data_IF_120166702369
#
_entry.id   IF_120166702369
#
_cell.length_a   1.000
_cell.length_b   1.000
_cell.length_c   1.000
_cell.angle_alpha   90.00
_cell.angle_beta   90.00
_cell.angle_gamma   90.00
#
_symmetry.space_group_name_H-M   'P 1'
#
loop_
_entity.id
_entity.type
_entity.pdbx_description
1 polymer ?
#
# COMPACT_ATOMS: atom_id res chain seq x y z
N UNK A 1 5.38 1.46 21.24
CA UNK A 1 6.26 2.06 22.12
C UNK A 1 6.29 1.46 23.44
N UNK A 2 5.33 0.46 23.75
CA UNK A 2 6.08 -0.33 24.98
C UNK A 2 7.66 -0.89 25.22
N UNK A 3 7.82 -1.79 24.41
CA UNK A 3 8.79 -2.91 23.65
C UNK A 3 9.68 -1.74 22.93
N UNK A 4 10.11 -0.98 22.04
CA UNK A 4 10.73 0.22 21.28
C UNK A 4 11.48 0.67 22.13
N UNK A 5 10.29 1.77 23.23
CA UNK A 5 10.97 3.24 23.91
C UNK A 5 10.65 2.64 25.65
N UNK A 6 10.55 1.48 25.71
CA UNK A 6 10.63 0.91 27.37
C UNK A 6 9.55 1.99 28.25
N UNK A 7 8.46 2.01 27.46
CA UNK A 7 7.37 2.82 28.23
C UNK A 7 6.15 1.86 29.30
N UNK A 8 5.71 2.74 30.16
CA UNK A 8 4.69 1.61 30.78
C UNK A 8 3.46 1.92 30.02
N UNK A 9 2.64 0.63 30.10
CA UNK A 9 1.45 0.67 29.36
C UNK A 9 0.67 2.15 29.77
N UNK A 10 0.05 2.27 30.29
CA UNK A 10 -0.54 3.90 30.78
C UNK A 10 0.22 4.73 29.92
N UNK A 11 1.53 5.02 29.97
CA UNK A 11 2.69 6.26 29.15
C UNK A 11 2.33 5.39 27.73
N UNK A 12 1.84 4.35 27.10
CA UNK A 12 2.02 4.18 25.96
C UNK A 12 0.60 4.51 25.54
N UNK A 13 -0.64 4.82 26.23
CA UNK A 13 -1.85 4.87 25.97
C UNK A 13 -2.19 5.95 25.61
N UNK A 14 -1.31 7.15 26.59
CA UNK A 14 -1.23 8.33 26.59
C UNK A 14 -0.15 9.19 25.04
N UNK A 15 0.92 8.36 24.95
CA UNK A 15 1.33 8.58 23.98
C UNK A 15 0.41 8.06 22.33
N UNK A 16 -0.39 7.13 22.25
CA UNK A 16 -0.57 6.84 21.33
C UNK A 16 -1.78 7.82 21.26
N UNK A 17 -2.69 8.36 21.83
CA UNK A 17 -3.43 8.62 22.10
C UNK A 17 -3.23 10.77 21.93
N UNK A 18 -2.06 11.07 22.07
CA UNK A 18 -1.68 12.43 21.49
C UNK A 18 -0.80 11.98 20.33
N UNK A 19 -0.43 10.95 19.49
CA UNK A 19 -0.08 10.78 18.48
C UNK A 19 -1.72 11.28 17.57
N UNK A 20 -2.60 10.19 17.97
CA UNK A 20 -3.82 10.51 17.43
C UNK A 20 -4.12 11.61 17.22
N UNK A 21 -4.10 12.27 18.14
CA UNK A 21 -5.06 13.46 18.32
C UNK A 21 -4.00 14.94 17.25
N UNK A 22 -2.88 14.98 17.12
CA UNK A 22 -1.44 15.16 15.69
C UNK A 22 -2.08 14.70 15.00
N UNK A 23 -2.17 13.34 14.81
CA UNK A 23 -2.06 12.78 13.14
C UNK A 23 -3.46 13.01 12.59
N UNK A 24 -4.48 13.07 13.14
CA UNK A 24 -6.04 13.40 13.01
C UNK A 24 -5.88 14.86 12.09
N UNK A 25 -5.47 15.91 13.28
CA UNK A 25 -5.88 17.16 12.65
C UNK A 25 -4.51 17.84 12.11
N UNK A 26 -3.58 17.58 12.04
CA UNK A 26 -2.39 18.17 11.29
C UNK A 26 -1.53 17.08 10.21
N UNK A 27 -1.19 15.98 10.61
CA UNK A 27 -0.16 15.08 10.35
C UNK A 27 -0.47 14.65 9.06
N UNK A 28 -1.99 14.18 9.15
CA UNK A 28 -2.22 13.81 7.69
C UNK A 28 -2.05 14.05 6.84
N UNK A 29 -2.18 15.79 7.12
CA UNK A 29 -2.27 16.36 5.66
C UNK A 29 -1.06 16.81 5.31
N UNK A 30 0.27 16.44 6.30
CA UNK A 30 1.66 16.70 5.97
C UNK A 30 2.31 15.51 5.10
N UNK A 31 1.65 14.93 4.00
CA UNK A 31 1.93 14.28 3.02
C UNK A 31 1.69 14.78 1.30
N UNK A 32 2.37 14.22 0.71
CA UNK A 32 2.21 14.57 -0.72
C UNK A 32 2.15 13.58 -1.50
N UNK A 33 1.33 12.89 -2.78
CA UNK A 33 1.82 12.00 -3.97
C UNK A 33 2.71 11.94 -4.41
N UNK A 34 3.36 10.68 -4.32
CA UNK A 34 4.68 10.62 -4.90
C UNK A 34 4.18 10.82 -6.65
N UNK A 35 5.10 11.62 -7.55
CA UNK A 35 5.48 11.87 -8.48
C UNK A 35 4.90 10.77 -9.42
N UNK A 36 3.92 11.00 -10.33
CA UNK A 36 3.73 9.29 -11.41
C UNK A 36 2.21 8.96 -11.21
N UNK A 37 2.08 9.18 -9.32
CA UNK A 37 0.98 8.15 -9.00
C UNK A 37 -0.20 8.58 -9.78
N UNK A 38 -0.56 10.16 -9.76
CA UNK A 38 -1.55 9.97 -10.52
C UNK A 38 -2.17 10.01 -11.57
N UNK A 39 -1.33 9.79 -12.34
CA UNK A 39 -1.02 9.61 -14.22
C UNK A 39 -0.80 8.23 -14.37
N UNK A 40 -0.23 7.23 -13.21
CA UNK A 40 -0.35 5.77 -13.15
C UNK A 40 -1.58 5.53 -12.89
N UNK A 41 -2.51 6.18 -12.51
CA UNK A 41 -4.13 5.91 -12.15
C UNK A 41 -4.82 5.97 -12.76
N UNK A 42 -4.30 6.98 -13.93
CA UNK A 42 -5.31 7.42 -15.07
C UNK A 42 -4.81 6.35 -16.38
N UNK A 43 -4.00 6.42 -16.38
CA UNK A 43 -3.41 5.30 -17.26
C UNK A 43 -4.32 3.73 -16.71
N UNK A 44 -3.60 3.39 -15.72
CA UNK A 44 -4.37 1.72 -15.62
C UNK A 44 -6.31 1.74 -15.86
N UNK A 45 -6.67 3.24 -15.20
CA UNK A 45 -8.40 3.50 -15.90
C UNK A 45 -8.40 3.37 -17.31
N UNK A 46 -7.86 3.61 -17.94
CA UNK A 46 -7.53 3.83 -19.32
C UNK A 46 -7.78 2.55 -20.03
N UNK A 47 -6.78 1.88 -19.75
CA UNK A 47 -6.38 0.76 -19.60
C UNK A 47 -7.31 -0.59 -18.85
N UNK A 48 -8.61 -0.38 -18.51
CA UNK A 48 -9.42 -1.02 -17.95
C UNK A 48 -9.39 -1.82 -16.84
N UNK A 49 -8.21 -1.30 -16.62
CA UNK A 49 -7.59 -2.28 -14.50
C UNK A 49 -8.70 -1.88 -14.04
N UNK A 50 -9.13 -2.80 -12.80
CA UNK A 50 -9.71 -2.48 -11.70
C UNK A 50 -8.85 -2.14 -10.69
N UNK A 51 -9.14 -1.16 -9.69
CA UNK A 51 -8.27 -0.72 -8.59
C UNK A 51 -8.70 -0.45 -7.62
N UNK A 52 -8.07 -1.59 -6.23
CA UNK A 52 -8.00 -1.49 -5.24
C UNK A 52 -7.47 -0.88 -3.91
N UNK A 53 -7.70 -0.79 -3.05
CA UNK A 53 -6.96 -0.03 -1.46
C UNK A 53 -7.04 -1.11 -0.93
N UNK A 54 -6.36 -1.86 -0.32
CA UNK A 54 -5.58 -2.74 0.88
C UNK A 54 -5.23 -2.13 1.81
N UNK A 55 -5.82 -1.41 3.47
CA UNK A 55 -4.64 -0.81 3.50
C UNK A 55 -5.08 -1.39 5.32
N UNK A 56 -3.74 -1.31 6.33
CA UNK A 56 -3.56 -1.37 7.69
C UNK A 56 -4.09 0.20 8.35
N UNK A 57 -4.22 0.87 7.72
CA UNK A 57 -4.58 2.61 8.01
C UNK A 57 -5.92 2.14 7.94
N UNK A 58 -6.74 2.99 9.18
CA UNK A 58 -7.76 3.29 9.67
C UNK A 58 -8.73 3.79 8.73
N UNK A 59 -10.11 3.41 7.96
CA UNK A 59 -10.59 3.66 6.69
C UNK A 59 -10.80 5.07 7.22
N UNK A 60 -11.37 5.99 8.03
CA UNK A 60 -11.35 7.20 8.15
C UNK A 60 -10.35 8.35 7.34
N UNK A 61 -9.33 7.76 7.94
CA UNK A 61 -7.78 8.13 7.16
C UNK A 61 -7.25 8.10 5.84
N UNK A 62 -8.04 6.80 5.07
CA UNK A 62 -7.97 6.48 3.76
C UNK A 62 -8.83 7.53 3.19
N UNK A 63 -9.62 7.42 3.76
CA UNK A 63 -10.63 8.31 2.76
C UNK A 63 -10.47 9.51 2.66
N UNK A 64 -10.30 10.11 3.81
CA UNK A 64 -9.46 11.58 4.15
C UNK A 64 -8.38 12.02 2.99
N UNK A 65 -7.34 10.97 2.87
CA UNK A 65 -6.18 11.08 1.83
C UNK A 65 -7.00 11.14 0.87
N UNK A 66 -7.60 10.14 -0.13
CA UNK A 66 -8.18 10.39 -1.36
C UNK A 66 -8.94 11.10 -1.46
N UNK A 67 -9.71 12.22 -0.53
CA UNK A 67 -10.14 13.35 -1.05
C UNK A 67 -9.50 14.34 -0.96
N UNK A 68 -8.61 14.48 -0.23
CA UNK A 68 -7.16 15.34 -0.25
C UNK A 68 -6.49 15.94 -1.89
N UNK A 69 -5.86 14.70 -2.21
CA UNK A 69 -5.85 14.61 -3.43
C UNK A 69 -6.34 14.30 -4.57
N UNK A 70 -7.97 14.56 -4.32
CA UNK A 70 -9.05 14.31 -5.42
C UNK A 70 -8.86 12.76 -6.43
N UNK A 71 -8.33 11.69 -5.45
CA UNK A 71 -8.35 10.51 -6.22
C UNK A 71 -9.14 9.22 -6.18
N UNK A 72 -9.76 9.46 -5.22
CA UNK A 72 -11.21 8.56 -4.84
C UNK A 72 -11.55 7.82 -6.07
N UNK A 73 -11.89 8.82 -7.07
CA UNK A 73 -12.90 8.33 -8.43
C UNK A 73 -11.68 7.05 -8.90
N UNK A 74 -11.19 7.05 -8.97
CA UNK A 74 -9.72 6.08 -9.50
C UNK A 74 -10.05 4.53 -8.46
N UNK A 75 -10.80 4.38 -7.48
CA UNK A 75 -10.65 3.31 -7.19
C UNK A 75 -12.18 2.42 -7.40
N UNK A 76 -11.96 0.94 -7.35
CA UNK A 76 -12.98 0.49 -7.50
C UNK A 76 -13.91 0.07 -6.18
N UNK A 77 -12.53 -0.44 -5.14
CA UNK A 77 -12.60 -0.85 -3.80
C UNK A 77 -11.57 -0.05 -2.86
N UNK A 78 -12.18 -0.07 -1.58
CA UNK A 78 -11.11 0.81 -0.42
C UNK A 78 -11.46 0.07 0.77
N UNK A 79 -10.43 -0.88 1.04
CA UNK A 79 -10.51 -1.89 2.01
C UNK A 79 -9.40 -1.57 3.19
N UNK A 80 -10.05 -0.78 4.37
CA UNK A 80 -8.96 -0.11 5.11
C UNK A 80 -9.64 -1.05 6.66
N UNK A 81 -8.46 -0.76 7.75
CA UNK A 81 -9.10 -0.89 9.36
C UNK A 81 -10.21 -0.09 9.83
N UNK A 82 -10.77 -0.69 10.43
CA UNK A 82 -11.77 0.60 11.30
C UNK A 82 -10.91 0.57 13.17
N UNK A 83 -10.98 1.59 13.71
CA UNK A 83 -10.68 2.01 14.56
C UNK A 83 -10.72 1.12 16.09
N UNK A 84 -11.84 0.39 15.81
CA UNK A 84 -12.33 -0.58 16.99
C UNK A 84 -12.21 -1.91 16.59
N UNK A 85 -12.03 -2.59 15.38
CA UNK A 85 -11.29 -3.90 15.24
C UNK A 85 -10.01 -4.03 15.72
N UNK A 86 -9.91 -5.08 16.54
CA UNK A 86 -8.71 -5.81 17.11
C UNK A 86 -7.43 -6.09 15.32
N UNK A 87 -6.73 -5.81 15.43
CA UNK A 87 -5.56 -5.59 14.20
C UNK A 87 -6.12 -6.51 13.24
N UNK A 88 -6.90 -6.54 11.90
CA UNK A 88 -7.43 -7.25 10.87
C UNK A 88 -5.66 -7.36 9.82
N UNK A 89 -5.15 -8.76 9.61
CA UNK A 89 -4.21 -9.21 9.51
C UNK A 89 -3.94 -8.19 7.94
N UNK A 90 -2.99 -8.54 7.36
CA UNK A 90 -3.15 -7.53 5.98
C UNK A 90 -3.45 -8.48 4.88
N UNK A 91 -3.69 -9.59 5.45
CA UNK A 91 -4.08 -10.94 4.27
C UNK A 91 -5.43 -11.08 4.37
N UNK A 92 -5.96 -10.80 5.54
CA UNK A 92 -8.12 -10.07 5.13
C UNK A 92 -7.98 -9.26 4.86
N UNK A 93 -7.56 -8.25 4.77
CA UNK A 93 -7.77 -6.96 4.14
C UNK A 93 -8.10 -7.55 2.68
N UNK A 94 -6.66 -7.96 1.86
CA UNK A 94 -6.38 -8.23 0.68
C UNK A 94 -7.41 -9.32 0.11
N UNK A 95 -7.64 -10.50 0.88
CA UNK A 95 -8.74 -11.00 0.26
C UNK A 95 -10.07 -10.64 0.50
N UNK A 96 -10.38 -9.42 1.42
CA UNK A 96 -11.97 -9.06 1.37
C UNK A 96 -11.69 -7.57 -0.09
N UNK A 97 -10.86 -7.41 -0.16
CA UNK A 97 -10.52 -6.23 -2.05
C UNK A 97 -11.00 -7.10 -2.58
N UNK A 98 -10.12 -8.12 -2.75
CA UNK A 98 -10.20 -9.01 -3.77
C UNK A 98 -11.72 -9.55 -4.40
N UNK A 99 -12.40 -10.19 -3.24
CA UNK A 99 -13.89 -10.11 -3.40
C UNK A 99 -14.91 -9.21 -3.40
N UNK A 100 -14.49 -7.67 -3.44
CA UNK A 100 -15.73 -6.57 -3.78
C UNK A 100 -15.07 -6.06 -5.17
N UNK A 101 -14.03 -6.36 -5.54
CA UNK A 101 -13.55 -6.14 -6.65
C UNK A 101 -13.61 -7.43 -7.81
N UNK A 102 -14.35 -8.56 -6.93
CA UNK A 102 -14.61 -9.99 -8.09
C UNK A 102 -13.94 -10.15 -8.76
N UNK A 103 -12.90 -10.53 -8.62
CA UNK A 103 -10.97 -10.44 -9.04
C UNK A 103 -10.40 -11.93 -8.07
N UNK A 104 -9.95 -13.00 -9.29
CA UNK A 104 -9.38 -14.23 -8.24
C UNK A 104 -7.65 -13.81 -8.11
N UNK A 105 -7.19 -14.59 -6.91
CA UNK A 105 -6.18 -13.52 -6.65
C UNK A 105 -5.20 -13.88 -7.80
N UNK A 106 -4.96 -14.96 -8.60
CA UNK A 106 -3.97 -14.96 -9.77
C UNK A 106 -4.39 -14.10 -10.95
N UNK A 107 -4.94 -13.53 -10.66
CA UNK A 107 -5.25 -12.02 -12.28
C UNK A 107 -5.30 -10.89 -10.84
N UNK A 108 -4.52 -10.47 -9.88
CA UNK A 108 -4.27 -9.49 -8.80
C UNK A 108 -2.86 -9.39 -8.57
N UNK A 109 -2.67 -8.55 -8.50
CA UNK A 109 -1.26 -7.51 -8.41
C UNK A 109 -1.40 -6.60 -6.66
N UNK A 110 -0.43 -7.31 -6.02
CA UNK A 110 -0.50 -6.22 -4.75
C UNK A 110 0.96 -5.15 -5.10
N UNK A 111 0.48 -3.97 -4.68
CA UNK A 111 2.02 -3.32 -4.72
C UNK A 111 2.01 -2.94 -3.35
N UNK A 112 2.92 -3.15 -3.22
CA UNK A 112 3.31 -2.45 -1.57
C UNK A 112 4.86 -2.14 -1.08
N UNK A 113 5.01 -1.47 -0.14
CA UNK A 113 6.05 -0.57 0.27
C UNK A 113 7.07 -1.59 1.26
N UNK A 114 6.60 -2.68 1.85
CA UNK A 114 7.11 -3.53 3.02
C UNK A 114 6.41 -4.92 2.72
N UNK A 115 7.78 -5.42 3.55
CA UNK A 115 7.49 -7.11 3.64
C UNK A 115 5.88 -7.41 3.88
N UNK A 116 5.49 -6.86 4.99
CA UNK A 116 3.41 -7.45 5.38
C UNK A 116 2.93 -7.13 4.09
N UNK A 117 3.08 -6.30 2.81
CA UNK A 117 2.38 -6.27 1.64
C UNK A 117 2.42 -7.32 0.86
N UNK A 118 3.67 -7.87 1.18
CA UNK A 118 4.37 -8.91 -0.21
C UNK A 118 3.69 -10.42 0.43
N UNK A 119 3.90 -10.37 2.13
CA UNK A 119 3.72 -11.66 2.43
C UNK A 119 2.11 -11.77 2.77
N UNK A 120 1.40 -10.63 2.79
CA UNK A 120 -0.55 -11.17 2.89
C UNK A 120 -0.96 -11.14 1.69
N UNK A 121 -0.11 -10.23 0.59
CA UNK A 121 -0.58 -10.95 -0.77
C UNK A 121 -0.11 -12.61 -1.11
N UNK A 122 1.14 -12.88 -0.81
CA UNK A 122 1.51 -14.53 -1.05
C UNK A 122 0.79 -15.45 -0.14
N UNK A 123 0.35 -15.42 1.03
CA UNK A 123 -0.71 -16.01 1.39
C UNK A 123 -2.11 -16.23 1.09
N UNK A 124 -2.58 -15.37 -0.23
CA UNK A 124 -3.57 -15.66 -0.45
C UNK A 124 -3.37 -15.95 -2.06
N UNK A 125 -1.96 -16.07 -2.28
CA UNK A 125 -1.83 -16.31 -3.58
C UNK A 125 -1.66 -15.58 -4.59
N UNK A 126 -1.49 -14.13 -4.43
CA UNK A 126 -1.39 -12.43 -4.70
C UNK A 126 0.25 -12.61 -5.39
N UNK A 127 0.44 -12.18 -6.59
CA UNK A 127 1.68 -11.93 -6.88
C UNK A 127 1.86 -10.67 -6.18
N UNK A 128 2.52 -10.36 -5.85
CA UNK A 128 3.84 -9.10 -5.07
C UNK A 128 4.30 -8.14 -5.65
N UNK A 129 4.57 -7.16 -6.16
CA UNK A 129 5.20 -6.40 -6.02
C UNK A 129 5.68 -5.33 -5.30
N UNK A 130 7.13 -5.52 -4.52
CA UNK A 130 7.71 -4.29 -3.69
C UNK A 130 8.20 -2.68 -4.12
N UNK A 131 7.81 -1.43 -4.24
CA UNK A 131 8.22 -0.76 -4.65
C UNK A 131 9.55 0.35 -3.40
N UNK A 132 10.26 1.12 -4.52
CA UNK A 132 11.83 1.29 -3.91
C UNK A 132 11.31 3.14 -3.18
N UNK A 133 10.45 3.43 -3.38
CA UNK A 133 10.19 4.69 -3.31
C UNK A 133 9.45 4.71 -1.97
N UNK A 134 9.08 3.86 -1.34
CA UNK A 134 8.65 3.78 -0.05
C UNK A 134 9.34 3.36 1.13
N UNK A 135 9.21 2.66 2.43
CA UNK A 135 9.94 2.50 3.79
C UNK A 135 10.55 0.78 3.27
N UNK A 136 10.56 0.22 1.78
CA UNK A 136 10.81 -1.25 2.13
C UNK A 136 12.34 -0.95 1.48
N UNK A 137 13.25 -1.94 1.77
CA UNK A 137 14.37 -2.04 1.06
C UNK A 137 14.64 -2.78 -0.07
N UNK A 138 15.42 -3.05 -1.00
CA UNK A 138 15.50 -4.37 -1.91
C UNK A 138 15.84 -6.20 -1.31
N UNK A 139 16.33 -5.72 0.15
CA UNK A 139 16.75 -6.91 0.55
C UNK A 139 15.50 -7.53 1.32
N UNK A 140 14.53 -6.57 1.89
CA UNK A 140 13.29 -7.00 2.35
C UNK A 140 12.57 -7.50 1.53
N UNK A 141 11.97 -7.21 0.07
CA UNK A 141 11.59 -7.34 -0.69
C UNK A 141 12.30 -8.90 -1.31
N UNK A 142 13.10 -9.09 -1.39
CA UNK A 142 13.80 -10.44 -1.57
C UNK A 142 13.88 -11.36 -0.98
N UNK A 143 13.71 -11.20 0.24
CA UNK A 143 13.60 -12.01 1.67
C UNK A 143 12.31 -12.38 1.94
N UNK A 144 11.11 -11.66 1.56
CA UNK A 144 9.89 -11.89 1.86
C UNK A 144 9.34 -12.36 0.44
N UNK A 145 10.04 -12.87 -0.90
CA UNK A 145 9.89 -13.14 -1.88
C UNK A 145 8.93 -12.48 -3.00
N UNK A 146 9.34 -11.07 -2.93
CA UNK A 146 8.54 -10.30 -3.82
C UNK A 146 9.07 -10.44 -5.27
N UNK A 147 7.35 -11.29 -6.17
CA UNK A 147 7.33 -10.96 -7.59
C UNK A 147 8.77 -10.19 -8.43
N UNK A 148 7.96 -8.90 -8.24
CA UNK A 148 8.53 -7.51 -8.80
C UNK A 148 9.14 -7.08 -7.66
N UNK A 149 10.43 -6.12 -8.31
CA UNK A 149 10.97 -4.83 -7.18
C UNK A 149 11.20 -3.97 -8.06
N UNK A 150 10.92 -2.77 -8.14
CA UNK A 150 10.60 -1.29 -9.04
C UNK A 150 11.09 -0.19 -8.06
N UNK A 151 11.66 0.16 -8.85
CA UNK A 151 12.17 1.86 -8.36
C UNK A 151 11.16 2.97 -9.46
N UNK A 152 10.55 2.88 -10.06
CA UNK A 152 9.81 3.61 -11.01
C UNK A 152 8.44 3.78 -10.68
N UNK A 153 7.61 4.25 -10.74
CA UNK A 153 6.25 3.91 -11.04
C UNK A 153 5.86 3.70 -11.80
N UNK A 154 6.19 4.28 -13.09
CA UNK A 154 6.09 3.38 -14.31
C UNK A 154 5.65 2.40 -14.36
N UNK A 155 6.70 1.46 -13.71
CA UNK A 155 7.20 0.12 -14.13
C UNK A 155 5.58 -1.00 -13.99
N UNK A 156 5.10 -0.26 -12.52
CA UNK A 156 3.88 -0.70 -12.42
C UNK A 156 3.26 -1.02 -13.46
N UNK A 157 2.45 0.31 -14.30
CA UNK A 157 1.89 -0.08 -15.56
C UNK A 157 2.31 -0.99 -16.55
N UNK A 158 3.67 -1.08 -16.74
CA UNK A 158 4.28 -2.31 -17.59
C UNK A 158 3.91 -3.80 -16.56
N UNK A 159 4.29 -4.21 -15.67
CA UNK A 159 3.89 -4.94 -15.16
C UNK A 159 2.23 -5.48 -15.32
N UNK A 160 0.97 -4.45 -14.93
CA UNK A 160 -0.40 -5.22 -14.86
C UNK A 160 -0.23 -4.95 -16.13
N UNK A 161 0.31 -4.34 -17.04
CA UNK A 161 0.31 -4.81 -18.80
C UNK A 161 0.82 -6.01 -19.43
N UNK A 162 1.51 -6.69 -18.63
CA UNK A 162 2.71 -7.74 -19.10
C UNK A 162 3.64 -7.41 -19.79
N UNK A 163 4.10 -6.03 -20.04
CA UNK A 163 4.99 -5.98 -20.63
C UNK A 163 6.30 -5.70 -20.50
N UNK A 164 6.61 -5.89 -18.87
CA UNK A 164 7.73 -5.37 -17.87
C UNK A 164 8.56 -6.77 -18.26
N UNK A 165 9.97 -6.35 -19.05
CA UNK A 165 11.05 -7.40 -19.41
C UNK A 165 11.93 -7.39 -17.53
N UNK A 166 11.96 -8.52 -16.95
CA UNK A 166 12.75 -8.51 -15.69
C UNK A 166 14.27 -8.72 -16.56
N UNK A 167 15.04 -7.26 -15.63
CA UNK A 167 16.56 -8.19 -16.25
C UNK A 167 17.28 -9.24 -15.25
N UNK A 168 16.69 -9.71 -14.61
CA UNK A 168 16.93 -10.85 -13.72
C UNK A 168 15.92 -11.97 -13.51
N UNK A 169 16.37 -13.09 -13.89
CA UNK A 169 15.26 -14.29 -14.45
C UNK A 169 14.86 -14.44 -13.64
N UNK A 170 13.04 -14.25 -13.10
CA UNK A 170 12.11 -14.99 -12.77
C UNK A 170 11.19 -15.12 -13.65
N UNK A 171 10.82 -16.29 -13.74
CA UNK A 171 9.84 -16.68 -14.78
C UNK A 171 8.20 -16.30 -14.21
N UNK A 172 7.55 -15.33 -15.46
CA UNK A 172 6.20 -15.31 -15.32
C UNK A 172 5.85 -14.06 -16.01
N UNK A 173 4.71 -14.15 -16.89
CA UNK A 173 3.52 -12.99 -17.63
C UNK A 173 3.17 -12.90 -16.49
N UNK A 174 2.86 -11.79 -15.82
CA UNK A 174 1.37 -11.41 -15.19
C UNK A 174 0.42 -10.96 -16.58
N UNK A 175 -0.14 -11.20 -16.22
CA UNK A 175 -2.02 -10.92 -17.36
C UNK A 175 -3.30 -10.31 -16.92
N UNK A 176 -2.66 -10.00 -15.39
CA UNK A 176 -4.07 -9.89 -14.65
C UNK A 176 -4.43 -8.28 -15.15
N UNK A 177 -6.01 -8.01 -14.65
CA UNK A 177 -6.88 -7.35 -15.21
C UNK A 177 -6.86 -6.26 -13.69
N UNK A 178 -6.29 -6.74 -12.54
CA UNK A 178 -6.29 -6.23 -11.25
C UNK A 178 -5.08 -5.33 -10.33
N UNK A 179 -5.43 -4.26 -9.97
CA UNK A 179 -3.98 -3.91 -9.29
C UNK A 179 -4.83 -3.69 -7.77
N UNK A 180 -3.90 -3.94 -7.08
CA UNK A 180 -4.25 -3.62 -5.11
C UNK A 180 -3.34 -2.68 -5.22
N UNK A 181 -3.58 -1.62 -4.05
CA UNK A 181 -2.48 -0.85 -3.84
C UNK A 181 -2.39 -0.47 -2.55
N UNK A 182 -1.18 -0.35 -2.02
CA UNK A 182 -1.42 0.41 -0.12
C UNK A 182 -1.14 1.70 -0.30
N UNK A 183 -1.78 2.29 0.83
CA UNK A 183 -2.23 4.19 0.72
C UNK A 183 -1.24 4.64 0.69
N UNK A 184 -0.28 3.62 1.50
CA UNK A 184 1.37 4.60 1.90
C UNK A 184 2.28 4.62 0.70
N UNK A 185 2.05 3.72 -0.34
CA UNK A 185 2.63 3.33 -1.57
C UNK A 185 2.08 4.87 -2.58
N UNK A 186 0.71 5.41 -2.36
CA UNK A 186 0.54 6.59 -3.07
C UNK A 186 0.77 7.58 -2.45
N UNK A 187 0.99 7.70 -0.98
CA UNK A 187 1.09 9.24 -0.07
C UNK A 187 2.93 9.05 0.11
N UNK A 188 3.82 10.21 -0.41
CA UNK A 188 4.99 10.76 0.24
C UNK A 188 4.00 10.92 2.00
N UNK A 189 4.46 10.35 3.09
CA UNK A 189 4.29 11.03 4.79
C UNK A 189 5.43 11.54 4.81
N UNK A 190 5.61 12.71 4.98
CA UNK A 190 6.95 13.84 4.94
C UNK A 190 7.33 13.88 6.27
N UNK A 191 7.63 12.49 6.87
CA UNK A 191 8.28 12.11 8.42
C UNK A 191 9.90 12.59 8.01
N UNK A 192 10.62 12.24 7.04
CA UNK A 192 12.00 13.01 6.83
C UNK A 192 12.14 13.94 7.33
N UNK A 193 11.13 14.88 7.70
CA UNK A 193 11.78 16.33 8.46
C UNK A 193 11.58 16.34 9.44
N UNK A 194 11.29 15.48 10.16
CA UNK A 194 10.79 15.30 11.66
C UNK A 194 12.17 14.93 12.27
N UNK A 195 13.18 14.03 11.70
CA UNK A 195 14.37 13.48 12.48
C UNK A 195 16.16 14.63 12.08
N UNK A 196 15.83 15.94 12.03
CA UNK A 196 17.08 16.34 11.25
C UNK A 196 16.79 17.73 12.29
N UNK A 197 16.07 17.54 13.47
CA UNK A 197 16.57 18.85 14.38
C UNK A 197 16.88 18.32 16.01
#
# INVERSE_FOLDING_TARGET
>A
FQEQFNQSAADADLLVQKFRERYTNTGIYECELYNGIKQLLINLKVDGMKIGIASSKPQVFVETLLNKFAIAKYFDSVCATSFAADCESKQNIIARCLKELETEPKDALMVGDRFYDIDGAKADMVDGAGVLWGYGSKFEFIECGAKYIVDKVEDIESIALGLYERTEKVNGIYNGRVLTMHVDDVLLCNDQKANRE
#
